data_IF_120566814826
#
_entry.id   IF_120566814826
#
_cell.length_a   1.000
_cell.length_b   1.000
_cell.length_c   1.000
_cell.angle_alpha   90.00
_cell.angle_beta   90.00
_cell.angle_gamma   90.00
#
_symmetry.space_group_name_H-M   'P 1'
#
loop_
_entity.id
_entity.type
_entity.pdbx_description
1 polymer ?
#
# COMPACT_ATOMS: atom_id res chain seq x y z
N UNK A 1 28.89 11.08 -12.90
CA UNK A 1 27.80 11.25 -14.54
C UNK A 1 27.21 9.68 -14.73
N UNK A 2 25.83 9.89 -14.20
CA UNK A 2 25.01 8.55 -14.50
C UNK A 2 24.77 8.27 -15.81
N UNK A 3 24.70 7.32 -16.20
CA UNK A 3 24.83 6.86 -17.73
C UNK A 3 23.18 7.44 -18.41
N UNK A 4 23.19 7.73 -19.51
CA UNK A 4 21.90 8.28 -19.99
C UNK A 4 21.06 7.70 -20.12
N UNK A 5 21.35 5.84 -19.83
CA UNK A 5 20.37 4.51 -19.60
C UNK A 5 19.80 4.92 -18.29
N UNK A 6 20.90 5.24 -16.77
CA UNK A 6 20.11 5.64 -15.94
C UNK A 6 19.52 6.86 -15.72
N UNK A 7 19.70 7.77 -16.61
CA UNK A 7 18.92 9.20 -16.26
C UNK A 7 17.04 8.83 -16.76
N UNK A 8 17.57 8.45 -18.06
CA UNK A 8 16.52 8.04 -18.60
C UNK A 8 15.23 7.38 -17.97
N UNK A 9 15.56 6.30 -17.26
CA UNK A 9 14.98 5.38 -16.40
C UNK A 9 14.63 6.00 -15.15
N UNK A 10 15.65 6.99 -14.37
CA UNK A 10 14.84 7.91 -12.84
C UNK A 10 14.23 9.18 -13.61
N UNK A 11 14.07 9.76 -15.25
CA UNK A 11 12.92 10.42 -15.04
C UNK A 11 11.62 9.49 -15.47
N UNK A 12 11.80 8.37 -16.21
CA UNK A 12 10.90 7.62 -16.41
C UNK A 12 10.12 7.26 -14.80
N UNK A 13 10.76 6.68 -14.13
CA UNK A 13 10.04 6.70 -13.02
C UNK A 13 9.54 7.92 -11.95
N UNK A 14 10.36 8.74 -11.84
CA UNK A 14 9.88 9.60 -11.26
C UNK A 14 8.51 10.57 -11.96
N UNK A 15 8.75 10.56 -13.22
CA UNK A 15 7.33 10.82 -13.89
C UNK A 15 5.80 9.55 -14.00
N UNK A 16 6.28 8.91 -13.04
CA UNK A 16 5.19 7.50 -12.96
C UNK A 16 4.78 7.20 -12.04
N UNK A 17 5.79 7.37 -11.00
CA UNK A 17 5.33 7.67 -9.30
C UNK A 17 4.68 7.89 -8.55
N UNK A 18 3.93 8.80 -9.01
CA UNK A 18 2.67 9.91 -8.58
C UNK A 18 1.38 8.93 -9.06
N UNK A 19 1.34 8.54 -10.41
CA UNK A 19 0.52 7.68 -11.19
C UNK A 19 0.20 6.38 -10.87
N UNK A 20 1.49 6.18 -9.86
CA UNK A 20 1.49 4.81 -9.74
C UNK A 20 1.24 5.12 -7.94
N UNK A 21 1.39 5.60 -7.22
CA UNK A 21 0.89 6.03 -5.52
C UNK A 21 -0.56 6.63 -5.64
N UNK A 22 -1.22 7.04 -6.62
CA UNK A 22 -2.77 7.15 -6.87
C UNK A 22 -3.55 5.80 -7.25
N UNK A 23 -2.60 4.92 -8.09
CA UNK A 23 -3.45 3.69 -8.56
C UNK A 23 -3.30 2.48 -7.07
N UNK A 24 -2.51 3.06 -6.50
CA UNK A 24 -2.43 2.00 -5.04
C UNK A 24 -3.23 2.69 -3.71
N UNK A 25 -3.17 3.97 -3.98
CA UNK A 25 -4.23 4.25 -3.06
C UNK A 25 -5.87 3.97 -3.57
N UNK A 26 -6.05 3.90 -4.60
CA UNK A 26 -7.17 3.81 -5.16
C UNK A 26 -8.00 2.17 -4.75
N UNK A 27 -6.65 1.29 -5.22
CA UNK A 27 -7.22 -0.10 -4.95
C UNK A 27 -7.16 -0.71 -3.46
N UNK A 28 -6.64 0.23 -2.92
CA UNK A 28 -6.58 0.20 -0.94
C UNK A 28 -8.39 0.38 -0.84
N UNK A 29 -7.92 1.86 -0.96
CA UNK A 29 -9.37 2.09 -0.58
C UNK A 29 -10.90 1.14 -1.50
N UNK A 30 -10.48 0.82 -2.03
CA UNK A 30 -11.78 -0.08 -3.26
C UNK A 30 -11.72 -1.61 -1.59
N UNK A 31 -10.55 -1.75 -1.65
CA UNK A 31 -10.55 -2.82 -0.98
C UNK A 31 -11.13 -2.72 0.47
N UNK A 32 -11.12 -1.94 1.20
CA UNK A 32 -11.16 -1.74 2.35
C UNK A 32 -12.71 -1.15 2.33
N UNK A 33 -13.06 -0.63 1.34
CA UNK A 33 -14.85 -0.09 1.33
C UNK A 33 -15.41 -2.10 0.79
N UNK A 34 -15.03 -2.95 0.10
CA UNK A 34 -15.37 -3.91 0.03
C UNK A 34 -15.25 -4.69 1.45
N UNK A 35 -14.70 -5.04 2.56
CA UNK A 35 -14.36 -5.19 3.23
C UNK A 35 -15.42 -4.88 4.63
N UNK A 36 -15.50 -3.40 4.20
CA UNK A 36 -16.95 -3.27 5.34
C UNK A 36 -18.10 -3.30 5.06
N UNK A 37 -18.55 -3.31 3.67
CA UNK A 37 -19.73 -4.42 3.25
C UNK A 37 -19.81 -5.57 3.48
N UNK A 38 -19.28 -6.39 3.34
CA UNK A 38 -18.64 -7.60 4.02
C UNK A 38 -19.35 -7.47 5.73
N UNK A 39 -18.95 -6.44 6.40
CA UNK A 39 -18.96 -6.36 7.67
C UNK A 39 -20.01 -5.95 7.91
N UNK A 40 -21.19 -5.51 7.02
CA UNK A 40 -22.60 -4.60 7.10
C UNK A 40 -23.38 -6.37 6.79
N UNK A 41 -23.04 -6.99 5.69
CA UNK A 41 -23.70 -8.07 5.75
C UNK A 41 -23.50 -8.64 6.81
N UNK A 42 -22.74 -9.37 7.62
CA UNK A 42 -22.89 -9.74 8.98
C UNK A 42 -23.01 -9.45 10.09
N UNK A 43 -23.67 -8.22 9.90
CA UNK A 43 -24.22 -7.42 11.19
C UNK A 43 -25.85 -7.85 10.77
N UNK A 44 -26.33 -7.69 9.62
CA UNK A 44 -27.56 -7.93 8.84
C UNK A 44 -28.07 -9.54 9.22
N UNK A 45 -27.10 -10.01 8.81
CA UNK A 45 -27.09 -12.10 9.00
C UNK A 45 -27.64 -12.73 10.19
N UNK A 46 -29.32 -12.19 10.88
CA UNK A 46 -29.47 -12.65 12.10
C UNK A 46 -29.98 -14.11 12.59
N UNK A 47 -29.18 -15.54 11.87
CA UNK A 47 -29.21 -16.75 11.90
C UNK A 47 -28.30 -17.60 10.91
N UNK A 48 -27.63 -18.42 10.89
CA UNK A 48 -26.95 -19.45 9.85
C UNK A 48 -25.59 -19.64 9.84
N UNK A 49 -24.71 -20.28 9.46
CA UNK A 49 -23.77 -20.75 9.49
C UNK A 49 -22.68 -19.66 8.58
N UNK A 50 -23.71 -19.19 7.47
CA UNK A 50 -23.47 -18.52 6.63
C UNK A 50 -22.76 -17.02 7.44
N UNK A 51 -23.14 -16.58 8.57
CA UNK A 51 -22.67 -15.44 9.42
C UNK A 51 -20.98 -16.00 9.85
N UNK A 52 -21.01 -17.01 10.04
CA UNK A 52 -19.32 -16.95 10.90
C UNK A 52 -18.53 -17.33 9.77
N UNK A 53 -19.21 -18.19 8.36
CA UNK A 53 -18.01 -17.87 7.15
C UNK A 53 -17.64 -16.71 6.60
N UNK A 54 -18.84 -15.42 6.63
CA UNK A 54 -18.52 -14.21 6.12
C UNK A 54 -17.93 -13.48 7.43
N UNK A 55 -18.22 -13.37 8.42
CA UNK A 55 -17.13 -13.08 9.96
C UNK A 55 -15.91 -13.53 9.65
N UNK A 56 -15.42 -15.07 9.60
CA UNK A 56 -14.14 -15.59 8.83
C UNK A 56 -13.44 -15.01 7.68
N UNK A 57 -14.45 -14.91 6.46
CA UNK A 57 -13.57 -13.70 5.08
C UNK A 57 -13.38 -13.26 5.65
N UNK A 58 -14.57 -11.59 6.49
CA UNK A 58 -14.23 -10.24 6.43
C UNK A 58 -12.76 -10.46 7.25
N UNK A 59 -13.04 -11.47 8.68
CA UNK A 59 -11.64 -11.06 9.48
C UNK A 59 -9.97 -11.75 8.53
N UNK A 60 -10.39 -12.52 8.29
CA UNK A 60 -8.94 -12.53 6.79
C UNK A 60 -8.27 -11.57 6.17
N UNK A 61 -10.06 -11.28 5.44
CA UNK A 61 -9.73 -10.22 4.46
C UNK A 61 -9.12 -8.88 4.96
N UNK A 62 -9.91 -8.44 6.45
CA UNK A 62 -9.07 -7.39 6.85
C UNK A 62 -7.82 -7.38 7.56
N UNK A 63 -6.91 -8.45 7.68
CA UNK A 63 -5.94 -9.20 7.78
C UNK A 63 -4.69 -9.20 6.66
N UNK A 64 -5.33 -8.89 5.34
CA UNK A 64 -4.89 -9.26 4.16
C UNK A 64 -4.66 -7.50 3.27
N UNK A 65 -5.58 -7.10 4.06
CA UNK A 65 -5.70 -5.53 3.50
C UNK A 65 -4.59 -5.40 4.54
N UNK A 66 -4.53 -5.33 5.68
CA UNK A 66 -3.37 -4.06 6.32
C UNK A 66 -1.66 -5.11 5.57
N UNK A 67 -1.42 -6.09 5.47
CA UNK A 67 -0.76 -7.20 4.91
C UNK A 67 -0.15 -6.00 3.19
N UNK A 68 -1.74 -5.93 2.56
CA UNK A 68 -0.98 -5.71 1.31
C UNK A 68 -1.01 -4.17 0.67
N UNK A 69 -1.76 -3.44 1.91
CA UNK A 69 -1.51 -1.85 2.08
C UNK A 69 0.40 -1.73 2.86
N UNK A 70 0.80 -2.03 3.43
CA UNK A 70 2.00 -2.20 4.17
C UNK A 70 3.39 -2.68 3.09
N UNK A 71 2.48 -3.57 2.35
CA UNK A 71 3.90 -4.46 1.75
C UNK A 71 3.83 -2.79 -0.02
N UNK A 72 3.01 -2.35 0.16
CA UNK A 72 2.71 -1.72 -1.59
C UNK A 72 3.62 -0.04 -0.97
N UNK A 73 2.98 -0.14 0.34
CA UNK A 73 3.63 1.33 0.72
C UNK A 73 5.44 0.96 1.15
N UNK A 74 5.74 0.06 1.26
CA UNK A 74 7.22 -0.23 1.73
C UNK A 74 7.79 -0.38 0.32
N UNK A 75 7.16 -0.79 -0.92
CA UNK A 75 7.68 -0.23 -2.19
C UNK A 75 7.73 1.11 -2.50
N UNK A 76 6.62 1.21 -2.69
CA UNK A 76 6.50 2.71 -2.81
C UNK A 76 7.64 3.54 -2.30
N UNK A 77 7.42 3.68 -1.01
CA UNK A 77 9.14 4.28 0.01
C UNK A 77 10.37 3.81 -0.88
N UNK A 78 10.68 2.86 -1.37
CA UNK A 78 11.73 2.43 -2.21
C UNK A 78 12.04 3.19 -3.16
N UNK A 79 10.69 3.15 -4.03
CA UNK A 79 10.82 4.22 -5.35
C UNK A 79 11.35 5.14 -5.00
N UNK A 80 10.71 6.25 -3.72
CA UNK A 80 10.67 7.23 -3.51
C UNK A 80 12.14 7.79 -2.91
N UNK A 81 12.27 6.80 -2.49
CA UNK A 81 14.16 6.86 -1.97
C UNK A 81 15.02 6.68 -3.07
N UNK A 82 14.69 5.89 -4.31
CA UNK A 82 15.60 5.97 -5.19
C UNK A 82 15.59 7.01 -6.51
N UNK A 83 13.89 7.92 -6.48
CA UNK A 83 13.95 9.29 -7.26
C UNK A 83 14.31 10.15 -6.54
N UNK A 84 14.62 10.29 -4.67
CA UNK A 84 14.99 11.70 -4.25
C UNK A 84 15.77 11.14 -2.87
N UNK A 85 17.40 10.65 -3.59
CA UNK A 85 18.35 10.24 -2.43
C UNK A 85 18.56 10.96 -1.74
N UNK A 86 18.21 12.42 -1.67
CA UNK A 86 18.73 13.43 -0.50
C UNK A 86 17.69 12.95 0.65
N UNK A 87 16.67 12.00 1.28
CA UNK A 87 16.04 12.21 2.04
C UNK A 87 16.44 10.65 2.93
N UNK A 88 17.57 10.14 2.36
CA UNK A 88 17.75 9.01 3.34
C UNK A 88 18.80 9.11 4.01
N UNK A 89 19.65 10.01 3.99
CA UNK A 89 20.88 10.59 4.23
C UNK A 89 20.55 11.51 5.64
N UNK A 90 19.41 11.68 5.93
CA UNK A 90 19.34 12.76 7.58
C UNK A 90 19.19 11.42 8.61
N UNK A 91 18.53 10.69 8.34
CA UNK A 91 18.18 10.20 9.47
C UNK A 91 19.22 8.93 10.38
N UNK A 92 20.36 9.04 9.41
CA UNK A 92 21.98 8.26 10.26
C UNK A 92 22.44 9.11 11.05
N UNK A 93 22.79 10.53 10.95
CA UNK A 93 23.52 11.38 11.92
C UNK A 93 23.20 11.68 12.38
N UNK A 94 21.66 11.85 13.20
CA UNK A 94 21.20 12.57 14.46
C UNK A 94 21.13 11.23 15.43
N UNK A 95 21.92 9.60 15.65
CA UNK A 95 22.02 9.03 16.02
C UNK A 95 23.43 9.09 16.81
N UNK A 96 24.10 9.63 16.86
CA UNK A 96 25.57 9.82 16.86
C UNK A 96 26.09 11.06 17.46
N UNK A 97 25.42 12.20 17.80
CA UNK A 97 25.93 13.35 18.41
C UNK A 97 25.64 13.55 20.20
#
# INVERSE_FOLDING_TARGET
>A
MLSNVDKVYFDGLKDNLPSLDKKASEAIKSFAEFVTELNKVNKLSTGTPVKEQVKQLAGELNNSSVFFAKMIGDELNKLHGIVNPASVNETEVESKS
#
